data_IF_693195095235
#
_entry.id   IF_693195095235
#
_cell.length_a   1.000
_cell.length_b   1.000
_cell.length_c   1.000
_cell.angle_alpha   90.00
_cell.angle_beta   90.00
_cell.angle_gamma   90.00
#
_symmetry.space_group_name_H-M   'P 1'
#
loop_
_entity.id
_entity.type
_entity.pdbx_description
1 polymer ?
#
# COMPACT_ATOMS: atom_id res chain seq x y z
N UNK A 1 7.63 -2.70 -21.12
CA UNK A 1 8.36 -4.38 -21.08
C UNK A 1 9.36 -3.64 -19.65
N UNK A 2 9.09 -4.39 -18.73
CA UNK A 2 9.99 -3.86 -17.98
C UNK A 2 11.73 -4.51 -17.76
N UNK A 3 12.50 -3.87 -17.78
CA UNK A 3 13.74 -3.93 -17.68
C UNK A 3 14.61 -4.56 -17.11
N UNK A 4 15.08 -5.23 -16.71
CA UNK A 4 16.07 -6.17 -15.48
C UNK A 4 16.36 -5.08 -15.01
N UNK A 5 16.84 -3.26 -14.55
CA UNK A 5 17.23 -2.66 -13.53
C UNK A 5 15.19 -2.09 -12.94
N UNK A 6 14.59 -2.33 -13.71
CA UNK A 6 13.60 -2.15 -12.83
C UNK A 6 12.95 -2.96 -12.02
N UNK A 7 13.01 -4.23 -12.21
CA UNK A 7 13.17 -5.68 -11.48
C UNK A 7 14.30 -5.34 -10.32
N UNK A 8 15.37 -5.04 -10.54
CA UNK A 8 15.85 -4.91 -9.38
C UNK A 8 15.78 -4.05 -8.44
N UNK A 9 15.22 -2.92 -9.13
CA UNK A 9 14.86 -1.95 -7.96
C UNK A 9 13.68 -2.78 -7.09
N UNK A 10 12.64 -2.97 -8.18
CA UNK A 10 11.26 -4.12 -7.34
C UNK A 10 11.39 -4.51 -5.97
N UNK A 11 12.78 -5.56 -6.58
CA UNK A 11 13.25 -6.26 -5.97
C UNK A 11 13.99 -5.78 -4.62
N UNK A 12 14.55 -4.51 -4.80
CA UNK A 12 15.23 -3.73 -3.22
C UNK A 12 14.29 -3.18 -2.58
N UNK A 13 13.21 -2.38 -3.66
CA UNK A 13 12.02 -1.56 -2.54
C UNK A 13 11.17 -2.45 -1.76
N UNK A 14 11.03 -3.61 -2.24
CA UNK A 14 10.14 -4.94 -1.83
C UNK A 14 10.72 -5.79 -0.72
N UNK A 15 12.49 -6.11 -0.40
CA UNK A 15 13.13 -6.54 0.72
C UNK A 15 13.27 -5.75 2.00
N UNK A 16 12.87 -4.21 1.81
CA UNK A 16 12.91 -3.23 2.30
C UNK A 16 11.96 -2.03 2.57
N UNK A 17 10.63 -2.73 2.56
CA UNK A 17 9.36 -1.47 2.75
C UNK A 17 9.59 -0.20 3.22
N UNK A 18 10.44 -0.10 4.30
CA UNK A 18 10.47 1.01 5.14
C UNK A 18 11.57 1.52 5.18
N UNK A 19 12.68 1.37 4.04
CA UNK A 19 13.49 2.54 3.69
C UNK A 19 13.24 4.32 3.20
N UNK A 20 13.40 5.22 3.12
CA UNK A 20 12.34 6.52 2.90
C UNK A 20 12.44 6.60 0.90
N UNK A 21 13.82 5.91 0.31
CA UNK A 21 12.98 5.44 -1.13
C UNK A 21 12.05 4.33 -1.34
N UNK A 22 11.92 3.40 -0.68
CA UNK A 22 10.73 1.87 -0.68
C UNK A 22 9.51 2.98 -0.61
N UNK A 23 9.53 3.90 0.34
CA UNK A 23 8.58 4.53 0.93
C UNK A 23 7.71 5.19 -0.26
N UNK A 24 8.81 6.30 -1.02
CA UNK A 24 8.37 6.98 -2.12
C UNK A 24 7.96 6.04 -3.08
N UNK A 25 8.60 5.08 -3.77
CA UNK A 25 7.57 3.95 -4.70
C UNK A 25 6.54 3.37 -4.00
N UNK A 26 6.62 3.10 -3.29
CA UNK A 26 4.99 2.29 -2.76
C UNK A 26 3.93 3.53 -2.87
N UNK A 27 4.36 4.68 -2.48
CA UNK A 27 3.06 5.61 -2.26
C UNK A 27 2.98 5.86 -3.56
N UNK A 28 4.18 6.05 -4.72
CA UNK A 28 3.39 6.11 -5.85
C UNK A 28 2.74 4.86 -6.59
N UNK A 29 2.57 4.19 -6.09
CA UNK A 29 2.07 2.56 -6.49
C UNK A 29 0.36 2.72 -5.84
N UNK A 30 0.18 3.31 -4.67
CA UNK A 30 -0.73 3.16 -3.81
C UNK A 30 -1.45 5.00 -4.20
N UNK A 31 -1.30 5.89 -4.66
CA UNK A 31 -1.35 7.21 -5.14
C UNK A 31 -1.91 6.51 -6.79
N UNK A 32 -3.00 6.27 -6.95
CA UNK A 32 -3.96 5.49 -7.48
C UNK A 32 -4.07 6.75 -9.21
N UNK A 33 -4.64 7.75 -8.84
CA UNK A 33 -4.94 9.01 -9.36
C UNK A 33 -3.00 9.83 -10.02
N UNK A 34 -2.36 9.99 -8.76
CA UNK A 34 -1.20 10.20 -8.79
C UNK A 34 -1.24 12.17 -8.45
N UNK A 35 -2.30 12.32 -7.73
CA UNK A 35 -2.07 13.60 -7.44
C UNK A 35 -1.67 14.09 -6.37
N UNK A 36 -1.06 13.27 -5.79
CA UNK A 36 0.15 13.23 -4.81
C UNK A 36 -0.68 12.76 -3.22
N UNK A 37 -1.90 12.43 -3.15
CA UNK A 37 -2.63 12.14 -2.01
C UNK A 37 -3.11 10.43 -2.14
N UNK A 38 -2.99 9.82 -1.34
CA UNK A 38 -3.43 8.75 -0.93
C UNK A 38 -4.85 8.48 -0.34
N UNK A 39 -6.12 8.53 -1.30
CA UNK A 39 -7.80 9.24 -0.31
C UNK A 39 -8.03 7.60 -0.28
N UNK A 40 -9.50 7.80 0.30
CA UNK A 40 -10.12 6.69 0.49
C UNK A 40 -10.60 5.97 -0.87
N UNK A 41 -10.42 6.51 -2.37
CA UNK A 41 -11.14 6.10 -3.28
C UNK A 41 -9.87 5.59 -3.80
N UNK A 42 -8.79 6.07 -3.72
CA UNK A 42 -7.64 4.93 -4.25
C UNK A 42 -7.60 3.94 -3.62
N UNK A 43 -7.70 3.27 -2.39
CA UNK A 43 -7.71 2.60 -1.17
C UNK A 43 -8.84 1.58 -1.69
N UNK A 44 -10.28 2.01 -1.85
CA UNK A 44 -11.39 1.62 -2.62
C UNK A 44 -11.03 0.69 -3.92
N UNK A 45 -10.26 1.40 -5.03
CA UNK A 45 -9.94 0.78 -6.01
C UNK A 45 -8.77 -0.28 -5.90
N UNK A 46 -8.23 0.15 -5.04
CA UNK A 46 -6.82 -1.08 -4.82
C UNK A 46 -7.89 -2.23 -4.39
N UNK A 47 -8.32 -2.16 -3.54
CA UNK A 47 -9.25 -3.13 -2.73
C UNK A 47 -9.91 -3.91 -3.59
N UNK A 48 -11.15 -3.63 -3.97
CA UNK A 48 -12.06 -3.91 -4.95
C UNK A 48 -10.73 -5.14 -6.42
N UNK A 49 -9.90 -4.56 -6.96
CA UNK A 49 -9.06 -5.22 -7.59
C UNK A 49 -8.11 -6.04 -7.06
N UNK A 50 -8.00 -6.10 -6.32
CA UNK A 50 -7.86 -7.54 -5.13
C UNK A 50 -8.46 -8.06 -4.92
N UNK A 51 -9.47 -7.75 -4.36
CA UNK A 51 -10.91 -8.84 -4.26
C UNK A 51 -10.94 -9.58 -5.05
N UNK A 52 -10.73 -8.90 -6.89
CA UNK A 52 -11.28 -10.01 -7.91
C UNK A 52 -9.81 -10.99 -8.37
N UNK A 53 -8.52 -10.84 -7.44
CA UNK A 53 -7.73 -11.88 -7.86
C UNK A 53 -7.72 -12.47 -6.48
N UNK A 54 -8.06 -11.93 -5.30
CA UNK A 54 -8.09 -12.66 -4.27
C UNK A 54 -9.47 -13.83 -3.89
N UNK A 55 -10.11 -14.00 -4.90
CA UNK A 55 -11.71 -14.87 -4.57
C UNK A 55 -11.68 -16.29 -3.53
N UNK A 56 -10.58 -16.65 -2.97
CA UNK A 56 -10.84 -17.85 -2.41
C UNK A 56 -9.99 -18.01 -1.27
N UNK A 57 -9.61 -17.03 -0.08
CA UNK A 57 -8.74 -17.61 0.88
C UNK A 57 -8.42 -16.27 1.98
N UNK A 58 -9.67 -15.50 1.51
CA UNK A 58 -9.42 -14.33 3.49
C UNK A 58 -10.83 -13.70 3.59
N UNK A 59 -10.93 -14.24 4.61
CA UNK A 59 -12.52 -13.42 4.96
C UNK A 59 -12.32 -11.89 4.64
N UNK A 60 -14.07 -11.81 4.41
CA UNK A 60 -13.87 -10.69 3.63
C UNK A 60 -13.70 -9.94 5.01
N UNK A 61 -12.38 -8.95 4.99
CA UNK A 61 -12.79 -7.80 6.30
C UNK A 61 -12.93 -6.68 5.27
N UNK A 62 -14.33 -5.80 5.90
CA UNK A 62 -15.13 -4.76 5.55
C UNK A 62 -13.92 -3.86 4.77
N UNK A 63 -14.40 -3.20 3.76
CA UNK A 63 -13.38 -2.58 3.26
C UNK A 63 -13.35 -1.07 4.57
N UNK A 64 -14.32 -0.45 4.68
CA UNK A 64 -14.06 0.49 5.82
C UNK A 64 -13.22 0.07 7.15
N UNK A 65 -13.38 -1.13 7.20
CA UNK A 65 -12.51 -1.49 8.49
C UNK A 65 -11.09 -1.39 8.29
N UNK A 66 -10.75 -1.84 7.16
CA UNK A 66 -9.24 -2.00 6.86
C UNK A 66 -8.73 -0.29 6.56
N UNK A 67 -9.98 0.76 5.83
CA UNK A 67 -9.30 1.64 5.73
C UNK A 67 -9.25 2.42 6.90
N UNK A 68 -10.25 2.49 8.10
CA UNK A 68 -9.87 2.68 9.30
C UNK A 68 -8.81 2.29 9.98
N UNK A 69 -8.45 1.27 10.36
CA UNK A 69 -7.27 0.25 10.69
C UNK A 69 -5.79 1.30 10.24
N UNK A 70 -5.96 1.73 8.65
CA UNK A 70 -4.99 2.37 8.08
C UNK A 70 -4.49 3.70 8.42
N UNK A 71 -5.98 4.74 8.58
CA UNK A 71 -6.47 5.46 9.08
C UNK A 71 -5.76 6.08 10.49
N UNK A 72 -6.19 5.32 11.46
CA UNK A 72 -6.00 5.37 13.09
C UNK A 72 -4.07 5.05 13.02
N UNK A 73 -3.65 4.28 12.21
CA UNK A 73 -1.96 3.82 12.37
C UNK A 73 -1.15 5.10 11.99
N UNK A 74 -1.90 5.60 10.27
CA UNK A 74 -1.11 6.85 10.01
C UNK A 74 -1.18 7.78 10.57
N UNK A 75 -2.44 8.00 11.34
CA UNK A 75 -2.74 9.20 11.83
C UNK A 75 -2.49 10.45 11.03
N UNK A 76 -3.17 10.34 9.76
CA UNK A 76 -2.34 12.21 8.71
C UNK A 76 -2.60 13.25 9.09
N UNK A 77 -1.80 13.94 8.69
CA UNK A 77 -2.14 15.90 9.13
C UNK A 77 -3.29 16.24 9.07
N UNK A 78 -4.18 15.74 7.75
CA UNK A 78 -5.13 16.12 7.67
C UNK A 78 -6.04 14.75 7.16
N UNK A 79 -7.37 14.72 7.27
CA UNK A 79 -8.11 13.53 7.84
C UNK A 79 -8.60 12.80 6.82
N UNK A 80 -8.16 13.67 5.47
CA UNK A 80 -9.11 13.05 4.48
C UNK A 80 -8.41 12.34 3.54
N UNK A 81 -7.07 12.36 3.68
CA UNK A 81 -5.98 12.18 2.67
C UNK A 81 -4.54 11.60 3.65
N UNK A 82 -3.52 10.94 3.14
CA UNK A 82 -2.62 10.36 3.34
C UNK A 82 -1.42 11.16 2.20
N UNK A 83 -0.53 12.09 2.79
CA UNK A 83 0.34 12.11 2.30
C UNK A 83 1.67 11.67 2.02
N UNK A 84 2.87 11.83 1.21
CA UNK A 84 4.22 11.09 1.34
C UNK A 84 4.53 11.64 2.47
N UNK A 85 5.07 12.29 3.25
CA UNK A 85 5.16 12.90 4.47
C UNK A 85 4.78 12.36 5.57
N UNK A 86 3.55 11.63 5.36
CA UNK A 86 2.84 11.19 6.79
C UNK A 86 3.30 9.67 6.99
N UNK A 87 3.40 8.99 5.33
CA UNK A 87 3.96 7.93 5.58
C UNK A 87 5.25 7.83 6.06
N UNK A 88 6.29 8.72 5.90
CA UNK A 88 7.48 8.99 5.71
C UNK A 88 8.01 8.95 7.35
N UNK A 89 7.04 9.46 8.11
CA UNK A 89 6.66 9.41 9.75
C UNK A 89 6.58 8.43 10.44
N UNK A 90 5.78 7.51 9.83
CA UNK A 90 5.29 6.32 10.35
C UNK A 90 6.29 5.20 10.50
N UNK A 91 6.05 4.37 11.28
CA UNK A 91 7.05 2.88 11.62
C UNK A 91 7.23 2.45 10.06
N UNK A 92 7.99 1.51 9.86
CA UNK A 92 8.23 1.03 9.01
C UNK A 92 7.21 -0.34 9.04
N UNK A 93 7.01 -1.01 9.90
CA UNK A 93 5.99 -1.81 10.21
C UNK A 93 4.85 -0.99 9.18
N UNK A 94 4.22 0.05 9.15
CA UNK A 94 2.72 0.21 9.22
C UNK A 94 2.98 0.30 7.69
N UNK A 95 4.05 1.04 7.44
CA UNK A 95 4.15 1.05 5.39
C UNK A 95 3.84 -0.69 5.01
N UNK A 96 5.01 -1.13 5.47
CA UNK A 96 4.74 -2.62 5.04
C UNK A 96 3.58 -3.56 5.44
N UNK A 97 2.76 -3.25 6.25
CA UNK A 97 1.14 -3.52 6.30
C UNK A 97 0.57 -2.98 5.40
N UNK A 98 0.55 -1.82 5.10
CA UNK A 98 -0.32 -0.82 4.09
C UNK A 98 -0.11 -1.60 2.56
N UNK A 99 1.09 -1.94 2.40
CA UNK A 99 1.74 -2.47 0.97
C UNK A 99 1.13 -4.10 0.88
N UNK A 100 1.55 -4.61 1.53
CA UNK A 100 0.65 -6.09 1.98
C UNK A 100 -0.51 -6.05 1.81
N UNK A 101 -1.24 -5.18 2.23
CA UNK A 101 -3.21 -5.36 1.97
C UNK A 101 -3.57 -5.36 0.89
N UNK A 102 -2.38 -4.00 0.32
CA UNK A 102 -3.34 -3.56 -0.83
C UNK A 102 -2.23 -4.02 -2.42
N UNK A 103 -0.92 -4.32 -1.93
CA UNK A 103 -0.07 -4.90 -3.01
C UNK A 103 0.08 -5.89 -3.49
N UNK A 104 0.22 -6.95 -2.47
CA UNK A 104 1.25 -7.98 -2.59
C UNK A 104 -0.43 -9.13 -2.43
N UNK A 105 -0.54 -9.82 -2.80
CA UNK A 105 -1.41 -11.40 -2.52
C UNK A 105 -0.75 -12.22 -1.58
N UNK A 106 -0.71 -12.19 -0.15
CA UNK A 106 0.16 -13.72 0.05
C UNK A 106 0.60 -14.73 -0.71
N UNK A 107 1.52 -14.84 -1.17
CA UNK A 107 1.53 -16.23 -2.05
C UNK A 107 2.12 -17.08 -0.61
N UNK A 108 0.81 -17.40 -0.11
CA UNK A 108 1.07 -18.70 0.39
C UNK A 108 1.03 -19.79 -0.40
N UNK A 109 2.32 -19.94 -1.12
CA UNK A 109 2.99 -21.04 -1.21
C UNK A 109 2.81 -22.00 0.03
N UNK A 110 1.64 -23.20 -0.30
CA UNK A 110 1.93 -24.29 0.42
C UNK A 110 3.11 -25.32 0.00
#
# INVERSE_FOLDING_TARGET
>A
MMALQDFVVFHAVESNKGLPKSVEFWFHCLDFDGDGFITVYDMQYLYEDKRRIVEVHFPCCDFAEVAHEIFERVKPRKPEFIALSDLKRCEPSVVCMIVNTFMLVPMTVR
#
